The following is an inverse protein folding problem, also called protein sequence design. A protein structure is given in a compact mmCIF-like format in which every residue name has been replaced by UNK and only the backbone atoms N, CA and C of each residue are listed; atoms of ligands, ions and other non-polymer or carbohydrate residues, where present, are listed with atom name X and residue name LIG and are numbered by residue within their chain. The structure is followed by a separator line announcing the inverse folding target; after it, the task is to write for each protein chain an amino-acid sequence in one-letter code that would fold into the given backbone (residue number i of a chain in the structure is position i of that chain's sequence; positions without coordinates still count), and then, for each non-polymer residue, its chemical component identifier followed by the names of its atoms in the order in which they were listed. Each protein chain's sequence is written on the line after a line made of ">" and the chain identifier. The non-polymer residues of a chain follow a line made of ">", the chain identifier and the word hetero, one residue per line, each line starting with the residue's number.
data_IF_317630558012
#
_entry.id   IF_317630558012
#
_cell.length_a   1.000
_cell.length_b   1.000
_cell.length_c   1.000
_cell.angle_alpha   90.00
_cell.angle_beta   90.00
_cell.angle_gamma   90.00
#
_symmetry.space_group_name_H-M   'P 1'
#
loop_
_entity.id
_entity.type
_entity.pdbx_description
1 polymer ?
#
# COMPACT_ATOMS: atom_id res chain seq x y z
N UNK A 1 4.96 6.40 1.21
CA UNK A 1 3.72 5.06 1.47
C UNK A 1 3.53 5.25 2.91
N UNK A 2 2.18 4.34 3.23
CA UNK A 2 1.93 4.03 4.85
C UNK A 2 1.85 2.42 4.76
N UNK A 3 2.54 1.82 5.59
CA UNK A 3 2.65 0.89 6.35
C UNK A 3 0.95 0.09 6.31
N UNK A 4 0.68 -1.08 5.70
CA UNK A 4 -0.49 -1.96 5.85
C UNK A 4 -0.75 -2.21 7.21
N UNK A 5 0.10 -2.71 7.94
CA UNK A 5 -0.07 -3.24 9.09
C UNK A 5 0.28 -2.62 10.34
N UNK A 6 1.37 -1.48 9.92
CA UNK A 6 1.04 -1.04 11.61
C UNK A 6 0.74 0.58 11.31
N UNK A 7 0.54 1.45 10.47
CA UNK A 7 0.16 2.78 10.15
C UNK A 7 1.02 3.25 9.87
N UNK A 8 2.36 3.19 9.96
CA UNK A 8 3.43 3.52 10.26
C UNK A 8 3.95 4.57 8.89
N UNK A 9 3.59 5.61 8.56
CA UNK A 9 4.01 6.88 7.17
C UNK A 9 5.76 6.79 6.60
N UNK A 10 6.42 6.75 5.57
CA UNK A 10 7.95 6.39 4.90
C UNK A 10 7.41 6.73 3.46
N UNK A 11 8.65 7.05 3.42
CA UNK A 11 9.06 7.20 1.84
C UNK A 11 9.74 6.09 1.25
N UNK A 12 9.06 5.92 0.13
CA UNK A 12 9.43 4.54 -0.78
C UNK A 12 10.34 4.35 -1.34
N UNK A 13 10.92 5.79 -1.93
CA UNK A 13 11.84 6.32 -2.62
C UNK A 13 13.34 6.42 -1.95
N UNK A 14 12.99 7.17 -0.66
CA UNK A 14 14.56 7.14 0.25
C UNK A 14 14.98 5.78 0.48
N UNK A 15 14.12 4.55 0.69
CA UNK A 15 14.62 2.93 0.90
C UNK A 15 15.21 2.38 -0.23
N UNK A 16 16.80 2.19 0.60
CA UNK A 16 17.77 1.99 -0.59
C UNK A 16 17.85 0.43 -0.70
N UNK A 17 16.90 -0.50 -0.35
CA UNK A 17 16.79 -1.80 -0.15
C UNK A 17 15.10 -2.16 -0.59
N UNK A 18 14.90 -2.36 -1.87
CA UNK A 18 13.40 -2.00 -2.40
C UNK A 18 13.64 -4.10 -2.49
N UNK A 19 13.55 -4.58 -1.44
CA UNK A 19 13.27 -5.31 -1.57
C UNK A 19 13.94 -6.53 0.07
N UNK A 20 13.57 -7.59 -0.09
CA UNK A 20 13.96 -8.77 1.36
C UNK A 20 15.51 -8.99 1.64
N UNK A 21 16.46 -8.75 2.35
CA UNK A 21 17.18 -9.03 2.88
C UNK A 21 18.30 -9.87 2.73
N UNK A 22 17.48 -10.91 2.34
CA UNK A 22 17.58 -12.45 2.48
C UNK A 22 16.93 -12.89 1.36
N UNK A 23 16.25 -12.97 0.30
CA UNK A 23 15.92 -13.95 -0.99
C UNK A 23 16.74 -13.79 -2.12
N UNK A 24 17.84 -12.98 -2.39
CA UNK A 24 18.69 -12.76 -3.26
C UNK A 24 17.95 -12.55 -4.18
N UNK A 25 16.77 -11.94 -4.56
CA UNK A 25 16.02 -11.96 -5.65
C UNK A 25 16.57 -10.13 -5.81
N UNK A 26 16.68 -9.41 -6.77
CA UNK A 26 17.16 -8.23 -7.00
C UNK A 26 15.48 -7.82 -7.84
N UNK A 27 14.64 -6.72 -7.50
CA UNK A 27 13.63 -6.35 -7.82
C UNK A 27 12.02 -6.69 -7.35
N UNK A 28 12.23 -7.02 -6.11
CA UNK A 28 11.19 -7.53 -5.53
C UNK A 28 9.97 -6.28 -5.62
N UNK A 29 8.84 -6.35 -6.19
CA UNK A 29 8.07 -5.13 -6.15
C UNK A 29 7.17 -5.08 -4.64
N UNK A 30 7.82 -5.25 -4.08
CA UNK A 30 7.45 -4.61 -2.72
C UNK A 30 8.41 -3.82 -2.00
N UNK A 31 7.66 -2.89 -0.79
CA UNK A 31 8.75 -2.25 -0.28
C UNK A 31 8.34 -2.65 1.63
N UNK A 32 9.85 -2.82 2.38
CA UNK A 32 9.68 -3.45 3.55
C UNK A 32 8.93 -2.19 4.32
N UNK A 33 8.29 -2.42 5.24
CA UNK A 33 8.30 -1.19 6.35
C UNK A 33 9.50 -1.31 7.56
N UNK A 34 10.17 0.56 7.37
CA UNK A 34 11.17 0.28 8.41
C UNK A 34 11.00 0.54 10.02
N UNK A 35 9.53 -0.11 10.23
CA UNK A 35 9.00 0.02 11.53
C UNK A 35 8.66 -1.25 12.31
N UNK A 36 8.51 -2.67 11.64
CA UNK A 36 7.74 -3.37 11.51
C UNK A 36 8.18 -4.29 10.49
N UNK A 37 9.27 -4.56 9.60
CA UNK A 37 9.52 -5.14 8.52
C UNK A 37 8.04 -5.85 7.39
N UNK A 38 7.48 -5.40 7.59
CA UNK A 38 5.88 -5.97 6.55
C UNK A 38 6.29 -5.77 5.13
N UNK A 39 6.16 -6.57 4.20
CA UNK A 39 6.37 -6.06 3.11
C UNK A 39 4.95 -5.48 2.25
N UNK A 40 4.90 -4.21 2.38
CA UNK A 40 4.28 -3.50 1.16
C UNK A 40 4.50 -3.21 -0.44
N UNK A 41 3.13 -3.75 -1.22
CA UNK A 41 3.14 -3.58 -2.72
C UNK A 41 2.71 -2.63 -2.85
N UNK A 42 3.46 -1.78 -4.02
CA UNK A 42 2.79 -0.61 -4.61
C UNK A 42 1.61 -0.77 -5.34
N UNK A 43 1.46 -2.14 -6.17
CA UNK A 43 0.29 -2.24 -6.65
C UNK A 43 -0.85 -1.78 -6.36
N UNK A 44 -1.11 -2.37 -4.78
CA UNK A 44 -2.40 -2.77 -4.22
C UNK A 44 -3.40 -1.33 -4.00
N UNK A 45 -2.59 0.18 -3.98
CA UNK A 45 -3.48 1.03 -3.95
C UNK A 45 -4.20 1.35 -5.41
N UNK A 46 -4.07 0.58 -6.61
CA UNK A 46 -4.84 0.30 -7.83
C UNK A 46 -5.62 -0.86 -7.41
N UNK A 47 -5.50 -1.92 -7.18
CA UNK A 47 -6.28 -2.88 -6.61
C UNK A 47 -7.66 -2.83 -5.98
N UNK A 48 -7.87 -1.78 -5.04
CA UNK A 48 -8.74 -1.19 -4.32
C UNK A 48 -10.04 0.05 -5.28
N UNK A 49 -9.28 0.19 -6.31
CA UNK A 49 -10.03 1.80 -7.09
C UNK A 49 -11.82 0.90 -7.24
N UNK A 50 -12.19 -0.28 -7.19
CA UNK A 50 -13.65 -0.47 -7.28
C UNK A 50 -14.33 -0.23 -6.19
N UNK A 51 -13.46 -0.26 -4.83
CA UNK A 51 -13.78 -0.24 -3.47
C UNK A 51 -14.51 0.96 -3.15
N UNK A 52 -13.46 1.83 -4.03
CA UNK A 52 -13.46 3.11 -3.85
C UNK A 52 -14.86 3.78 -4.78
N UNK A 53 -14.71 3.05 -5.78
CA UNK A 53 -15.78 3.70 -6.89
C UNK A 53 -17.05 3.36 -6.27
N UNK A 54 -17.14 2.02 -5.20
CA UNK A 54 -18.58 1.98 -4.82
C UNK A 54 -19.13 2.53 -3.59
N UNK A 55 -17.68 2.87 -2.51
CA UNK A 55 -17.82 3.54 -1.58
C UNK A 55 -18.91 5.72 -2.04
N UNK A 56 -18.43 5.80 -2.93
CA UNK A 56 -18.96 6.91 -4.00
C UNK A 56 -20.36 6.67 -4.25
N UNK A 57 -20.37 5.66 -5.04
CA UNK A 57 -21.98 5.56 -5.47
C UNK A 57 -23.09 5.32 -4.37
N UNK A 58 -22.00 4.82 -2.77
CA UNK A 58 -23.14 4.48 -1.71
C UNK A 58 -23.43 6.09 -1.00
N UNK A 59 -22.37 6.67 -1.00
CA UNK A 59 -22.57 8.13 -0.48
C UNK A 59 -23.74 8.91 -0.78
N UNK A 60 -23.33 8.99 -2.54
CA UNK A 60 -24.74 9.44 -3.44
C UNK A 60 -25.71 9.50 -3.28
N UNK A 61 -26.11 8.00 -2.59
CA UNK A 61 -27.56 7.58 -2.42
C UNK A 61 -27.80 7.97 -1.23
N UNK A 62 -26.85 7.96 -0.40
CA UNK A 62 -27.75 8.26 0.93
C UNK A 62 -27.91 10.13 1.34
N UNK A 63 -27.36 10.80 -0.38
CA UNK A 63 -27.47 12.14 0.02
C UNK A 63 -28.84 12.35 -0.56
N UNK A 64 -29.70 12.13 -1.52
CA UNK A 64 -31.12 12.19 -1.90
C UNK A 64 -32.61 11.68 -1.30
N UNK A 65 -32.12 11.11 -0.01
CA UNK A 65 -33.62 10.47 0.91
C UNK A 65 -33.61 12.07 1.90
#
# INVERSE_FOLDING_TARGET
>A
MKCRMCGFEFDENALENRGCSSCGKHNCNSYHCPNCGFANSPELDQEFEFITKLKEKLKKKNSTN
#
